data_IF_983637282926
#
_entry.id   IF_983637282926
#
_cell.length_a   1.000
_cell.length_b   1.000
_cell.length_c   1.000
_cell.angle_alpha   90.00
_cell.angle_beta   90.00
_cell.angle_gamma   90.00
#
_symmetry.space_group_name_H-M   'P 1'
#
loop_
_entity.id
_entity.type
_entity.pdbx_description
1 polymer ?
#
# COMPACT_ATOMS: atom_id res chain seq x y z
N UNK A 1 -21.04 -7.70 18.35
CA UNK A 1 -19.52 -7.60 17.63
C UNK A 1 -20.35 -8.32 16.08
N UNK A 2 -20.21 -7.25 15.06
CA UNK A 2 -20.63 -7.29 13.93
C UNK A 2 -20.08 -8.76 12.86
N UNK A 3 -20.90 -9.16 12.20
CA UNK A 3 -20.32 -10.29 11.92
C UNK A 3 -19.03 -9.94 10.55
N UNK A 4 -17.59 -10.31 10.80
CA UNK A 4 -16.82 -9.94 9.35
C UNK A 4 -17.22 -11.03 8.55
N UNK A 5 -18.41 -11.61 8.38
CA UNK A 5 -18.43 -12.26 7.27
C UNK A 5 -19.69 -11.39 6.07
N UNK A 6 -19.86 -10.25 6.32
CA UNK A 6 -20.81 -9.30 5.81
C UNK A 6 -19.38 -8.13 4.56
N UNK A 7 -18.28 -8.25 5.28
CA UNK A 7 -17.11 -7.70 4.53
C UNK A 7 -16.78 -8.22 3.07
N UNK A 8 -17.23 -7.41 2.22
CA UNK A 8 -16.31 -7.43 0.80
C UNK A 8 -15.57 -7.22 0.60
N UNK A 9 -14.64 -6.09 0.77
CA UNK A 9 -13.30 -5.51 0.28
C UNK A 9 -12.64 -5.21 1.44
N UNK A 10 -11.19 -5.08 2.03
CA UNK A 10 -10.66 -4.93 2.61
C UNK A 10 -9.73 -3.60 2.27
N UNK A 11 -9.60 -2.49 3.20
CA UNK A 11 -8.20 -1.79 2.82
C UNK A 11 -7.59 -1.69 3.86
N UNK A 12 -6.26 -2.10 3.50
CA UNK A 12 -5.32 -2.20 5.06
C UNK A 12 -3.92 -0.99 5.04
N UNK A 13 -4.56 -0.63 5.93
CA UNK A 13 -3.07 0.35 6.34
C UNK A 13 -1.53 -0.55 6.48
N UNK A 14 -0.44 0.04 6.44
CA UNK A 14 0.93 -0.69 6.54
C UNK A 14 2.02 -0.62 8.03
N UNK A 15 1.80 0.29 7.63
CA UNK A 15 2.88 0.93 9.33
C UNK A 15 2.03 1.06 10.55
N UNK A 16 2.80 0.02 11.47
CA UNK A 16 2.27 -0.02 12.34
C UNK A 16 0.44 -0.78 12.29
N UNK A 17 0.14 -1.63 11.13
CA UNK A 17 -0.93 -2.44 11.11
C UNK A 17 0.14 -3.65 10.64
N UNK A 18 0.35 -3.52 9.81
CA UNK A 18 1.37 -5.12 9.26
C UNK A 18 2.94 -5.17 9.62
N UNK A 19 3.54 -4.20 10.04
CA UNK A 19 4.70 -3.86 11.03
C UNK A 19 4.87 -2.87 11.40
N UNK A 20 6.69 -2.73 12.52
CA UNK A 20 6.86 -1.58 13.07
C UNK A 20 8.33 -1.39 12.50
N UNK A 21 8.48 -0.74 11.67
CA UNK A 21 10.14 -0.46 10.94
C UNK A 21 10.31 -2.02 10.53
N UNK A 22 11.29 -2.47 11.06
CA UNK A 22 11.65 -3.54 10.17
C UNK A 22 11.07 -4.94 10.34
N UNK A 23 10.25 -4.84 11.55
CA UNK A 23 9.56 -6.09 12.35
C UNK A 23 8.57 -6.28 11.74
N UNK A 24 7.99 -7.16 11.59
CA UNK A 24 6.81 -8.15 11.24
C UNK A 24 5.97 -7.79 12.29
N UNK A 25 4.74 -7.97 12.27
CA UNK A 25 3.47 -7.40 13.06
C UNK A 25 3.40 -9.69 13.54
N UNK A 26 3.05 -9.37 14.95
CA UNK A 26 2.91 -11.38 15.10
C UNK A 26 1.62 -11.92 14.17
N UNK A 27 1.98 -13.09 13.41
CA UNK A 27 0.87 -13.72 12.40
C UNK A 27 0.39 -12.99 11.28
N UNK A 28 1.44 -12.02 10.78
CA UNK A 28 1.17 -11.28 9.74
C UNK A 28 1.08 -12.71 8.50
N UNK A 29 2.02 -13.58 8.30
CA UNK A 29 2.09 -14.76 7.53
C UNK A 29 0.81 -15.47 7.04
N UNK A 30 0.22 -15.89 8.39
CA UNK A 30 -0.82 -15.97 8.54
C UNK A 30 -1.90 -15.69 8.33
N UNK A 31 -2.35 -14.44 8.86
CA UNK A 31 -3.26 -13.49 8.34
C UNK A 31 -3.26 -12.82 6.71
N UNK A 32 -2.33 -13.11 5.60
CA UNK A 32 -2.60 -12.93 4.19
C UNK A 32 -2.16 -14.13 3.57
N UNK A 33 -2.12 -15.67 4.36
CA UNK A 33 -2.63 -16.77 4.25
C UNK A 33 -3.66 -16.70 4.04
N UNK A 34 -4.53 -16.51 5.10
CA UNK A 34 -5.96 -16.52 5.44
C UNK A 34 -6.77 -15.82 4.55
N UNK A 35 -6.45 -14.38 4.17
CA UNK A 35 -6.92 -13.73 2.73
C UNK A 35 -7.28 -14.28 1.20
N UNK A 36 -5.35 -15.25 1.24
CA UNK A 36 -5.66 -15.58 -0.13
C UNK A 36 -6.37 -16.76 -0.25
N UNK A 37 -6.93 -17.35 0.98
CA UNK A 37 -7.63 -19.02 1.31
C UNK A 37 -8.79 -18.67 1.07
N UNK A 38 -9.67 -17.26 1.74
CA UNK A 38 -10.69 -16.82 1.59
C UNK A 38 -10.95 -15.33 0.55
N UNK A 39 -11.52 -15.26 -0.58
CA UNK A 39 -10.92 -14.53 -1.87
C UNK A 39 -12.05 -13.47 -1.55
N UNK A 40 -11.83 -12.52 -0.34
CA UNK A 40 -11.87 -10.62 -0.05
C UNK A 40 -11.18 -10.27 -0.80
N UNK A 41 -11.40 -9.57 -1.80
CA UNK A 41 -10.15 -8.91 -2.29
C UNK A 41 -9.64 -7.24 -1.17
N UNK A 42 -8.27 -7.44 -1.20
CA UNK A 42 -7.53 -6.06 -0.58
C UNK A 42 -6.87 -5.44 -1.09
N UNK A 43 -6.90 -4.28 -0.77
CA UNK A 43 -5.35 -3.30 -1.21
C UNK A 43 -4.68 -2.78 0.10
N UNK A 44 -3.57 -2.92 0.02
CA UNK A 44 -2.55 -2.04 0.90
C UNK A 44 -2.54 -0.43 0.64
N UNK A 45 -2.88 0.12 2.09
CA UNK A 45 -2.89 1.75 1.76
C UNK A 45 -1.82 2.24 2.64
N UNK A 46 -1.37 3.10 2.06
CA UNK A 46 -0.09 3.83 2.93
C UNK A 46 -0.63 5.59 2.55
N UNK A 47 0.00 6.31 3.57
CA UNK A 47 0.21 8.04 3.87
C UNK A 47 1.22 8.52 3.36
N UNK A 48 2.68 6.89 3.46
CA UNK A 48 3.62 7.57 3.10
C UNK A 48 4.18 7.30 1.97
N UNK A 49 4.25 8.51 1.43
CA UNK A 49 5.53 8.53 -0.25
C UNK A 49 6.55 8.20 -0.23
N UNK A 50 7.64 7.57 0.50
CA UNK A 50 8.97 7.84 0.72
C UNK A 50 9.50 6.43 -0.41
N UNK A 51 8.25 5.92 -0.63
CA UNK A 51 8.75 4.05 -1.19
C UNK A 51 8.05 3.78 -2.16
N UNK A 52 8.26 3.64 -3.33
CA UNK A 52 7.08 3.17 -4.57
C UNK A 52 6.42 1.95 -4.13
N UNK A 53 5.34 1.53 -5.14
CA UNK A 53 4.90 0.33 -4.54
C UNK A 53 5.27 -1.07 -4.52
N UNK A 54 6.38 -0.98 -5.72
CA UNK A 54 7.60 -2.15 -5.71
C UNK A 54 8.42 -2.50 -4.53
N UNK A 55 9.17 -1.26 -4.37
CA UNK A 55 9.85 -1.37 -3.12
C UNK A 55 9.36 -1.83 -1.56
N UNK A 56 8.11 -1.38 -1.31
CA UNK A 56 7.15 -2.06 -0.21
C UNK A 56 6.52 -3.13 -0.54
N UNK A 57 6.37 -4.04 -1.74
CA UNK A 57 6.38 -5.28 -1.94
C UNK A 57 7.39 -6.08 -1.74
N UNK A 58 8.88 -5.45 -2.01
CA UNK A 58 10.05 -6.53 -2.14
C UNK A 58 9.80 -6.15 -0.49
N UNK A 59 9.94 -5.06 0.49
CA UNK A 59 10.01 -4.85 1.82
C UNK A 59 8.91 -6.00 2.60
N UNK A 60 7.83 -6.23 1.69
CA UNK A 60 6.69 -7.11 2.63
C UNK A 60 7.03 -8.22 2.24
N UNK A 61 7.61 -8.90 1.00
CA UNK A 61 8.86 -10.34 0.66
C UNK A 61 9.76 -10.82 1.46
N UNK A 62 10.41 -9.46 2.08
CA UNK A 62 11.29 -9.82 3.07
C UNK A 62 10.99 -10.42 4.69
N UNK A 63 9.60 -9.59 4.73
CA UNK A 63 8.87 -10.39 5.88
C UNK A 63 8.12 -12.01 5.89
N UNK A 64 7.93 -12.21 4.36
CA UNK A 64 7.66 -13.60 4.18
C UNK A 64 6.17 -13.35 3.60
N UNK A 65 5.73 -11.80 3.24
CA UNK A 65 4.05 -11.85 2.54
C UNK A 65 4.33 -11.16 1.06
N UNK A 66 4.54 -12.45 0.23
CA UNK A 66 3.84 -12.06 -1.38
C UNK A 66 2.84 -11.27 -1.38
N UNK A 67 3.21 -9.97 -2.26
CA UNK A 67 1.84 -8.78 -2.43
C UNK A 67 2.45 -8.27 -3.38
N UNK A 68 1.54 -8.45 -5.09
CA UNK A 68 1.96 -7.35 -6.21
C UNK A 68 1.89 -6.36 -6.01
N UNK A 69 3.01 -5.54 -6.51
CA UNK A 69 2.78 -4.04 -6.32
C UNK A 69 1.47 -3.37 -6.92
N UNK A 70 0.73 -3.88 -7.81
CA UNK A 70 -0.25 -3.45 -8.15
C UNK A 70 -1.43 -3.90 -6.82
N UNK A 71 -1.26 -4.24 -5.76
CA UNK A 71 -2.31 -4.55 -4.61
C UNK A 71 -1.69 -3.23 -3.69
N UNK A 72 -0.94 -2.25 -4.06
CA UNK A 72 0.02 -1.38 -3.29
C UNK A 72 -0.70 -0.18 -3.56
N UNK A 73 -1.35 1.03 -2.78
CA UNK A 73 -1.49 2.60 -3.24
C UNK A 73 -0.86 2.95 -1.97
N UNK A 74 0.35 4.21 -2.49
CA UNK A 74 0.97 4.90 -1.98
C UNK A 74 0.20 5.95 -2.22
N UNK A 75 0.23 7.10 -1.29
CA UNK A 75 -0.01 8.52 -1.16
C UNK A 75 0.85 9.42 -2.08
N UNK A 76 1.80 9.33 -2.27
CA UNK A 76 2.54 9.42 -4.02
C UNK A 76 1.49 9.61 -4.98
N UNK A 77 0.92 8.13 -5.28
CA UNK A 77 -0.06 7.73 -6.07
C UNK A 77 -1.25 8.52 -6.66
N UNK A 78 -2.01 8.76 -4.90
CA UNK A 78 -2.83 9.60 -4.84
C UNK A 78 -3.00 10.96 -5.20
N UNK A 79 -1.44 11.44 -4.79
CA UNK A 79 -1.21 13.10 -5.23
C UNK A 79 -1.38 13.33 -6.53
N UNK A 80 -0.67 12.20 -7.32
CA UNK A 80 -0.02 12.63 -8.94
C UNK A 80 -1.21 11.89 -9.78
N UNK A 81 -2.41 11.27 -9.49
CA UNK A 81 -3.91 11.26 -9.82
C UNK A 81 -4.72 12.38 -9.41
N UNK A 82 -4.21 13.24 -8.44
CA UNK A 82 -4.86 14.23 -8.60
C UNK A 82 -4.58 15.25 -9.08
N UNK A 83 -3.10 15.30 -9.25
CA UNK A 83 -2.90 16.84 -9.86
C UNK A 83 -3.06 16.31 -11.64
N UNK A 84 -2.98 15.04 -12.03
CA UNK A 84 -3.32 14.88 -13.31
C UNK A 84 -4.56 15.13 -13.71
N UNK A 85 -5.65 15.00 -13.02
CA UNK A 85 -6.79 15.57 -12.85
C UNK A 85 -7.59 17.00 -13.21
N UNK A 86 -6.62 17.38 -11.91
CA UNK A 86 -6.99 18.82 -11.63
C UNK A 86 -6.26 20.15 -12.79
N UNK A 87 -4.99 19.51 -13.03
CA UNK A 87 -4.27 20.31 -13.87
C UNK A 87 -3.57 20.30 -15.49
N UNK A 88 -3.33 20.82 -16.25
CA UNK A 88 -3.18 20.81 -17.98
C UNK A 88 -1.94 20.10 -17.66
N UNK A 89 -1.65 19.15 -18.70
CA UNK A 89 -0.96 18.31 -19.27
C UNK A 89 0.40 19.17 -19.74
N UNK A 90 1.62 18.59 -19.20
CA UNK A 90 3.20 19.23 -19.06
C UNK A 90 3.14 20.88 -17.94
N UNK A 91 2.00 20.31 -16.46
CA UNK A 91 1.86 21.41 -15.68
C UNK A 91 3.77 21.09 -14.75
N UNK A 92 4.39 22.15 -14.86
CA UNK A 92 5.49 21.86 -14.09
C UNK A 92 5.11 21.91 -12.23
N UNK A 93 5.96 20.52 -12.00
CA UNK A 93 5.70 20.37 -10.42
C UNK A 93 6.87 20.59 -10.05
N UNK A 94 6.95 21.60 -8.33
CA UNK A 94 8.42 21.36 -7.51
C UNK A 94 7.57 20.39 -6.74
N UNK A 95 9.15 19.03 -6.61
CA UNK A 95 9.01 18.14 -5.59
C UNK A 95 8.84 18.38 -4.48
N UNK A 96 8.96 18.30 -2.96
CA UNK A 96 9.29 17.88 -2.19
C UNK A 96 9.87 16.96 -1.00
N UNK A 97 10.39 15.73 -1.38
CA UNK A 97 10.22 14.64 -1.22
C UNK A 97 11.21 13.78 -1.58
N UNK A 98 11.15 12.10 -1.33
CA UNK A 98 12.17 10.93 -1.56
C UNK A 98 11.98 10.75 -3.08
N UNK A 99 12.96 10.24 -3.99
CA UNK A 99 13.02 9.51 -5.41
C UNK A 99 11.60 8.98 -5.86
N UNK A 100 11.12 8.27 -5.08
CA UNK A 100 9.85 7.84 -5.27
C UNK A 100 8.68 8.76 -5.79
N UNK A 101 8.67 9.92 -4.92
CA UNK A 101 7.54 10.73 -4.90
C UNK A 101 7.68 11.37 -6.84
N UNK A 102 8.71 11.51 -6.86
CA UNK A 102 8.92 12.28 -7.99
C UNK A 102 8.35 11.08 -9.50
N UNK A 103 9.07 10.01 -9.07
CA UNK A 103 8.58 8.89 -10.14
C UNK A 103 7.08 8.75 -10.03
N UNK A 104 6.29 9.04 -8.57
CA UNK A 104 4.17 8.93 -8.67
C UNK A 104 3.56 9.19 -10.34
#
# INVERSE_FOLDING_TARGET
MDSLAKIKHLILDMDGVLYRGNEPMPRLQEFFAFLRQRPVPFVLVTNNATRTPRERSERLAAMGVDVSPSEILVAGQAVARYLRRDYPAGTRVHVFGMPALVQA
#
